data_IF_611840910630
#
_entry.id   IF_611840910630
#
_cell.length_a   1.000
_cell.length_b   1.000
_cell.length_c   1.000
_cell.angle_alpha   90.00
_cell.angle_beta   90.00
_cell.angle_gamma   90.00
#
_symmetry.space_group_name_H-M   'P 1'
#
loop_
_entity.id
_entity.type
_entity.pdbx_description
1 polymer ?
#
# COMPACT_ATOMS: atom_id res chain seq x y z
N UNK A 1 -4.03 6.49 13.82
CA UNK A 1 -4.81 6.91 14.01
C UNK A 1 -5.85 7.49 12.97
N UNK A 2 -6.57 7.26 12.51
CA UNK A 2 -7.67 7.21 11.47
C UNK A 2 -9.34 8.23 11.95
N UNK A 3 -9.43 8.85 10.67
CA UNK A 3 -11.05 9.41 11.28
C UNK A 3 -12.37 8.83 10.23
N UNK A 4 -11.30 8.17 9.22
CA UNK A 4 -12.18 7.25 8.27
C UNK A 4 -12.45 5.92 8.57
N UNK A 5 -13.93 5.66 8.99
CA UNK A 5 -14.25 4.31 9.24
C UNK A 5 -13.74 3.34 7.88
N UNK A 6 -14.30 4.17 6.79
CA UNK A 6 -14.05 2.85 5.64
C UNK A 6 -12.86 2.19 5.47
N UNK A 7 -12.00 3.09 6.15
CA UNK A 7 -10.53 2.15 6.08
C UNK A 7 -10.51 0.94 7.27
N UNK A 8 -11.86 1.03 8.05
CA UNK A 8 -11.15 -0.49 8.87
C UNK A 8 -11.97 -1.31 8.87
N UNK A 9 -11.46 -2.25 9.35
CA UNK A 9 -12.06 -3.61 10.18
C UNK A 9 -11.99 -4.69 11.02
N UNK A 10 -13.09 -5.08 11.34
CA UNK A 10 -13.28 -5.19 12.83
C UNK A 10 -12.94 -3.99 13.90
N UNK A 11 -14.14 -3.13 13.83
CA UNK A 11 -14.41 -2.15 14.39
C UNK A 11 -14.89 -2.05 15.60
N UNK A 12 -13.76 -1.52 16.96
CA UNK A 12 -14.50 -1.88 18.35
C UNK A 12 -14.73 -1.12 18.56
N UNK A 13 -15.94 -0.61 18.98
CA UNK A 13 -16.05 1.24 19.42
C UNK A 13 -15.84 0.67 21.08
N UNK A 14 -15.20 2.02 21.54
CA UNK A 14 -14.98 2.01 22.78
C UNK A 14 -13.87 3.64 23.52
N UNK A 15 -14.20 3.93 24.40
CA UNK A 15 -13.45 5.15 24.66
C UNK A 15 -12.49 4.84 25.45
N UNK A 16 -11.17 4.96 24.46
CA UNK A 16 -9.78 4.84 24.94
C UNK A 16 -8.81 5.69 25.73
N UNK A 17 -9.57 7.11 25.74
CA UNK A 17 -9.21 8.10 26.22
C UNK A 17 -9.17 9.13 25.44
N UNK A 18 -8.67 10.57 25.43
CA UNK A 18 -8.10 11.74 24.59
C UNK A 18 -6.72 11.84 23.79
N UNK A 19 -6.88 12.84 23.04
CA UNK A 19 -5.65 13.56 22.05
C UNK A 19 -5.59 14.63 22.05
N UNK A 20 -4.82 15.43 22.70
CA UNK A 20 -4.58 17.00 22.33
C UNK A 20 -3.43 16.92 21.42
N UNK A 21 -4.19 18.26 20.58
CA UNK A 21 -3.04 18.58 19.05
C UNK A 21 -2.66 19.74 19.84
N UNK A 22 -1.42 20.41 18.74
CA UNK A 22 -0.88 21.37 18.86
C UNK A 22 -1.34 22.39 18.75
N UNK A 23 -2.81 23.05 18.04
CA UNK A 23 -3.74 23.86 18.66
C UNK A 23 -4.58 24.04 19.66
N UNK A 24 -4.06 23.55 20.76
CA UNK A 24 -4.71 22.88 21.58
C UNK A 24 -6.25 21.94 21.71
N UNK A 25 -6.47 21.80 20.92
CA UNK A 25 -8.01 21.11 20.60
C UNK A 25 -7.77 19.29 21.38
N UNK A 26 -8.39 19.48 21.89
CA UNK A 26 -8.90 17.51 22.20
C UNK A 26 -9.88 17.24 21.54
N UNK A 27 -9.37 15.93 21.17
CA UNK A 27 -10.14 15.09 20.66
C UNK A 27 -10.35 13.42 21.66
N UNK A 28 -11.59 12.67 21.22
CA UNK A 28 -12.17 11.19 21.75
C UNK A 28 -11.36 10.37 20.61
N UNK A 29 -10.78 9.32 21.69
CA UNK A 29 -10.27 8.04 21.18
C UNK A 29 -11.44 7.22 21.41
N UNK A 30 -12.29 7.24 20.06
CA UNK A 30 -13.55 6.39 20.20
C UNK A 30 -13.75 5.02 19.68
N UNK A 31 -12.63 4.26 19.21
CA UNK A 31 -12.60 2.89 19.57
C UNK A 31 -11.15 2.71 18.87
N UNK A 32 -10.58 1.55 18.18
CA UNK A 32 -9.77 0.83 17.41
C UNK A 32 -9.83 0.29 16.64
N UNK A 33 -9.23 -0.96 15.61
CA UNK A 33 -9.77 -1.59 14.23
C UNK A 33 -8.40 -1.91 13.83
N UNK A 34 -8.64 -2.87 12.94
CA UNK A 34 -7.40 -3.22 12.19
C UNK A 34 -7.59 -2.92 10.72
N UNK A 35 -6.66 -2.35 10.08
CA UNK A 35 -6.64 -1.64 8.93
C UNK A 35 -5.80 -3.00 7.82
N UNK A 36 -6.48 -3.21 6.96
CA UNK A 36 -6.14 -3.96 5.89
C UNK A 36 -6.21 -3.43 4.74
N UNK A 37 -4.60 -3.61 4.30
CA UNK A 37 -4.54 -3.26 2.62
C UNK A 37 -3.84 -4.13 1.89
N UNK A 38 -4.12 -4.81 0.90
CA UNK A 38 -3.59 -5.74 0.24
C UNK A 38 -3.80 -6.77 1.27
N UNK A 39 -2.20 -7.14 0.76
CA UNK A 39 -1.60 -8.25 1.77
C UNK A 39 -1.14 -7.88 3.78
N UNK A 40 -1.38 -6.25 3.74
CA UNK A 40 -0.65 -5.94 4.88
C UNK A 40 -1.74 -6.18 5.50
N UNK A 41 -1.42 -5.76 6.50
CA UNK A 41 -2.50 -5.84 8.23
C UNK A 41 -1.58 -5.12 9.07
N UNK A 42 -2.33 -3.85 9.26
CA UNK A 42 -2.14 -2.56 10.36
C UNK A 42 -2.67 -2.84 11.69
N UNK A 43 -2.40 -3.49 12.70
CA UNK A 43 -3.37 -4.12 13.97
C UNK A 43 -3.38 -2.45 14.76
N UNK A 44 -4.73 -2.77 15.76
CA UNK A 44 -4.62 -1.39 16.61
C UNK A 44 -4.79 -0.13 15.96
N UNK A 45 -5.17 0.15 14.70
CA UNK A 45 -5.39 1.56 14.55
C UNK A 45 -6.61 2.56 15.16
N UNK A 46 -6.01 3.33 15.61
CA UNK A 46 -7.06 4.32 16.83
C UNK A 46 -8.03 5.07 15.73
N UNK A 47 -9.20 5.31 15.94
CA UNK A 47 -10.36 5.58 15.40
C UNK A 47 -10.39 7.16 16.44
N UNK A 48 -10.03 8.37 16.11
CA UNK A 48 -10.37 9.89 16.55
C UNK A 48 -11.00 10.81 16.13
N UNK A 49 -11.84 10.96 16.64
CA UNK A 49 -12.89 12.03 16.03
C UNK A 49 -12.63 13.41 15.84
N UNK A 50 -12.45 14.32 15.12
CA UNK A 50 -12.48 15.15 14.39
C UNK A 50 -10.72 15.43 14.04
N UNK A 51 -9.93 14.02 13.65
CA UNK A 51 -8.19 13.71 13.06
C UNK A 51 -8.59 15.26 11.86
N UNK A 52 -7.65 15.65 11.74
CA UNK A 52 -8.05 16.48 10.34
C UNK A 52 -6.71 15.20 8.76
N UNK A 53 -6.01 14.84 9.46
CA UNK A 53 -5.42 13.33 8.54
C UNK A 53 -5.13 12.71 8.98
N UNK A 54 -5.25 11.51 8.41
CA UNK A 54 -4.81 10.03 9.10
C UNK A 54 -3.50 9.68 9.70
N UNK A 55 -2.85 9.72 10.49
CA UNK A 55 -1.58 9.55 10.56
C UNK A 55 -0.82 8.03 10.97
N UNK A 56 -0.12 7.26 10.63
CA UNK A 56 0.24 5.94 10.71
C UNK A 56 1.54 6.04 11.03
N UNK A 57 1.78 4.79 12.62
CA UNK A 57 3.05 4.93 13.04
C UNK A 57 3.96 4.18 12.10
N UNK A 58 5.57 4.53 12.20
CA UNK A 58 6.44 4.05 11.38
C UNK A 58 6.66 2.23 12.38
N UNK A 59 6.37 2.33 13.32
CA UNK A 59 6.91 1.31 14.57
C UNK A 59 5.58 0.22 13.83
N UNK A 60 4.05 0.81 13.56
CA UNK A 60 3.14 -0.09 13.11
C UNK A 60 3.62 -0.68 11.85
N UNK A 61 4.08 -0.47 10.72
CA UNK A 61 4.80 -0.74 9.46
C UNK A 61 5.98 -1.85 9.79
N UNK A 62 6.86 -1.51 11.19
CA UNK A 62 7.89 -2.49 11.30
C UNK A 62 7.47 -3.33 11.97
N UNK A 63 6.74 -3.57 13.02
CA UNK A 63 5.94 -4.52 13.54
C UNK A 63 5.26 -5.64 12.20
N UNK A 64 5.12 -5.01 11.14
CA UNK A 64 4.12 -5.64 9.96
C UNK A 64 5.15 -6.26 9.09
N UNK A 65 6.43 -6.81 9.56
CA UNK A 65 7.44 -6.98 8.73
C UNK A 65 7.67 -5.91 7.14
N UNK A 66 7.38 -4.58 7.15
CA UNK A 66 7.39 -3.64 6.52
C UNK A 66 9.15 -2.77 6.55
N UNK A 67 9.62 -2.15 5.80
CA UNK A 67 10.74 -1.35 5.47
C UNK A 67 9.97 0.27 5.48
N UNK A 68 10.61 0.94 6.30
CA UNK A 68 10.44 2.16 5.84
C UNK A 68 11.35 2.84 5.85
N UNK A 69 11.33 3.86 4.40
CA UNK A 69 12.79 4.07 3.77
C UNK A 69 12.67 6.03 3.67
N UNK A 70 13.55 6.78 4.25
CA UNK A 70 12.77 8.18 4.34
C UNK A 70 14.19 8.65 3.14
N UNK A 71 13.78 9.08 2.14
CA UNK A 71 14.57 10.03 1.23
C UNK A 71 14.39 11.79 1.47
N UNK A 72 15.39 12.84 0.72
CA UNK A 72 15.31 14.18 0.67
C UNK A 72 13.51 14.46 0.36
N UNK A 73 12.92 13.62 -0.61
CA UNK A 73 11.81 14.02 -1.45
C UNK A 73 10.73 12.69 -1.38
N UNK A 74 11.22 11.85 -0.99
CA UNK A 74 10.14 10.70 -1.01
C UNK A 74 10.94 9.73 0.20
N UNK A 75 9.45 8.95 0.59
CA UNK A 75 9.13 8.15 1.38
C UNK A 75 9.08 6.66 1.04
N UNK A 76 9.63 5.70 1.37
CA UNK A 76 9.34 4.44 0.81
C UNK A 76 8.90 3.57 2.15
N UNK A 77 7.68 2.62 1.94
CA UNK A 77 7.20 1.08 2.29
C UNK A 77 7.57 0.01 1.78
N UNK A 78 8.45 -0.61 1.92
CA UNK A 78 8.59 -1.75 1.40
C UNK A 78 8.51 -2.84 2.24
N UNK A 79 8.84 -4.59 1.23
CA UNK A 79 8.14 -5.74 1.81
C UNK A 79 9.63 -5.90 2.27
N UNK A 80 9.91 -7.10 3.06
CA UNK A 80 11.04 -7.73 3.32
C UNK A 80 11.91 -8.23 2.18
N UNK A 81 11.63 -8.02 0.57
CA UNK A 81 12.54 -8.45 -0.03
C UNK A 81 12.32 -7.66 -0.81
N UNK A 82 12.25 -6.05 -0.21
CA UNK A 82 12.84 -4.63 -0.58
C UNK A 82 12.15 -4.31 -2.21
N UNK A 83 10.86 -4.26 -2.46
CA UNK A 83 10.09 -4.51 -3.24
C UNK A 83 9.13 -3.15 -2.69
N UNK A 84 9.23 -1.68 -3.32
CA UNK A 84 8.65 -1.20 -3.06
C UNK A 84 6.74 -0.84 -3.10
N UNK A 85 6.35 -1.18 -2.53
CA UNK A 85 4.71 -1.24 -1.62
C UNK A 85 4.16 0.29 -2.19
N UNK A 86 4.51 1.06 -1.06
CA UNK A 86 4.24 2.37 -1.16
C UNK A 86 5.15 3.77 -1.60
N UNK A 87 5.24 4.58 -2.44
CA UNK A 87 5.07 5.88 -2.52
C UNK A 87 4.57 6.88 -1.71
N UNK A 88 5.81 7.64 -0.59
CA UNK A 88 5.22 9.00 0.44
C UNK A 88 6.05 9.90 -0.70
N UNK A 89 5.54 11.12 -1.17
CA UNK A 89 5.90 12.20 -1.48
C UNK A 89 5.61 13.03 -0.48
N UNK A 90 6.97 13.91 -0.53
CA UNK A 90 7.25 14.80 1.16
C UNK A 90 6.56 16.20 0.54
N UNK A 91 6.10 16.85 1.19
CA UNK A 91 5.70 18.00 0.69
C UNK A 91 5.87 19.12 2.19
N UNK A 92 6.56 19.86 2.19
CA UNK A 92 7.30 20.90 3.21
C UNK A 92 8.42 19.89 3.89
N UNK A 93 7.61 19.65 5.22
CA UNK A 93 8.01 18.49 6.34
C UNK A 93 6.89 16.92 6.65
N UNK A 94 6.30 17.17 5.36
CA UNK A 94 5.40 16.03 5.76
C UNK A 94 5.26 14.88 4.28
N UNK A 95 5.50 13.67 4.94
CA UNK A 95 5.52 12.36 3.48
C UNK A 95 4.42 11.96 3.72
N UNK A 96 3.16 12.06 2.79
CA UNK A 96 2.45 11.52 2.13
C UNK A 96 2.02 10.60 1.16
N UNK A 97 1.50 9.15 1.35
CA UNK A 97 1.15 8.00 1.09
C UNK A 97 -0.34 7.94 0.61
N UNK A 98 -1.02 7.84 -0.46
CA UNK A 98 -1.43 7.80 -0.82
C UNK A 98 -2.05 6.04 -1.02
N UNK A 99 -3.11 5.41 0.16
CA UNK A 99 -3.18 4.08 0.09
C UNK A 99 -4.10 3.57 -1.16
N UNK A 100 -4.44 4.29 -2.16
CA UNK A 100 -5.12 3.86 -3.46
C UNK A 100 -4.05 3.26 -4.53
N UNK A 101 -2.66 4.44 -4.91
CA UNK A 101 -1.80 4.00 -5.38
C UNK A 101 -1.21 2.39 -5.96
N UNK A 102 -1.05 1.62 -4.84
CA UNK A 102 -1.25 0.23 -4.79
C UNK A 102 -2.12 -0.62 -5.58
N UNK A 103 -3.30 0.25 -5.65
CA UNK A 103 -4.28 -0.64 -6.29
C UNK A 103 -3.80 -0.43 -8.13
N UNK A 104 -2.94 0.36 -8.23
CA UNK A 104 -2.58 0.79 -9.95
C UNK A 104 -1.08 0.37 -9.85
N UNK A 105 -0.76 -0.48 -8.86
CA UNK A 105 0.98 -1.02 -9.46
C UNK A 105 0.40 -1.89 -11.20
N UNK A 106 1.55 -1.48 -11.48
CA UNK A 106 1.66 -2.28 -12.76
C UNK A 106 1.18 -3.69 -13.14
N UNK A 107 -0.17 -3.84 -13.84
CA UNK A 107 0.18 -5.56 -13.96
C UNK A 107 1.54 -6.15 -14.35
N UNK A 108 1.89 -7.56 -13.28
CA UNK A 108 2.90 -7.63 -13.57
C UNK A 108 3.04 -8.36 -15.20
N UNK A 109 3.71 -8.22 -15.17
CA UNK A 109 4.41 -7.90 -17.17
C UNK A 109 4.90 -9.75 -17.08
N UNK A 110 4.55 -10.18 -16.98
CA UNK A 110 4.91 -12.09 -17.42
C UNK A 110 5.37 -12.05 -19.00
N UNK A 111 6.74 -11.19 -19.50
CA UNK A 111 6.41 -10.83 -20.62
C UNK A 111 7.52 -12.52 -20.78
N UNK A 112 7.18 -13.86 -21.21
CA UNK A 112 8.48 -14.85 -21.50
C UNK A 112 8.16 -14.34 -22.63
N UNK A 113 9.67 -13.75 -22.83
CA UNK A 113 10.20 -13.36 -24.19
C UNK A 113 11.14 -14.93 -24.39
N UNK A 114 10.25 -15.81 -24.83
CA UNK A 114 10.73 -17.20 -25.93
C UNK A 114 11.99 -17.09 -27.02
N UNK A 115 12.76 -17.68 -26.52
CA UNK A 115 13.88 -17.66 -27.70
C UNK A 115 13.41 -18.15 -29.59
N UNK A 116 13.91 -17.40 -30.41
CA UNK A 116 13.41 -17.45 -31.63
C UNK A 116 13.43 -19.34 -31.72
N UNK A 117 14.35 -20.05 -31.66
CA UNK A 117 13.96 -21.55 -31.42
C UNK A 117 12.18 -22.21 -30.91
N UNK A 118 12.77 -21.52 -29.77
CA UNK A 118 11.40 -21.76 -28.99
C UNK A 118 10.04 -21.06 -29.79
N UNK A 119 9.99 -19.70 -29.97
CA UNK A 119 8.68 -19.33 -30.95
C UNK A 119 8.45 -19.93 -32.13
N UNK A 120 9.66 -20.66 -32.99
CA UNK A 120 9.63 -21.24 -34.09
C UNK A 120 8.94 -22.67 -33.99
N UNK A 121 9.41 -23.52 -32.68
CA UNK A 121 8.48 -24.46 -32.08
C UNK A 121 7.28 -24.30 -31.76
N UNK A 122 6.68 -23.29 -31.12
CA UNK A 122 5.13 -23.39 -31.28
C UNK A 122 4.85 -22.84 -32.61
N UNK A 123 5.34 -21.94 -33.38
CA UNK A 123 4.95 -22.06 -34.95
C UNK A 123 4.28 -22.93 -35.56
N UNK A 124 5.36 -24.01 -35.24
CA UNK A 124 5.22 -25.53 -36.22
C UNK A 124 4.40 -26.13 -35.64
N UNK A 125 3.78 -25.96 -33.95
CA UNK A 125 2.89 -26.68 -33.41
C UNK A 125 1.52 -26.53 -33.42
N UNK A 126 1.34 -24.92 -34.21
CA UNK A 126 0.13 -24.23 -34.23
C UNK A 126 -0.41 -24.23 -35.64
N UNK A 127 0.88 -24.19 -36.43
CA UNK A 127 0.82 -24.52 -38.29
C UNK A 127 0.13 -23.29 -38.93
N UNK A 128 -1.07 -22.27 -38.13
CA UNK A 128 -2.02 -21.35 -38.96
C UNK A 128 -1.72 -19.97 -38.09
N UNK A 129 -1.21 -20.07 -36.61
CA UNK A 129 -0.81 -18.54 -36.26
C UNK A 129 0.58 -18.18 -36.54
N UNK A 130 0.41 -16.72 -37.24
CA UNK A 130 1.50 -15.74 -37.53
C UNK A 130 1.81 -15.58 -36.56
N UNK A 131 3.01 -14.95 -36.70
CA UNK A 131 3.97 -14.84 -35.68
C UNK A 131 4.18 -13.38 -34.83
N UNK A 132 3.07 -12.42 -35.65
CA UNK A 132 2.36 -11.33 -35.34
C UNK A 132 1.44 -11.28 -34.20
N UNK A 133 0.75 -12.25 -34.51
CA UNK A 133 -0.33 -13.29 -33.80
C UNK A 133 -0.16 -13.84 -32.33
N UNK A 134 1.23 -13.85 -32.01
CA UNK A 134 1.52 -15.24 -31.47
C UNK A 134 2.51 -13.98 -30.38
N UNK A 135 2.65 -12.73 -30.50
CA UNK A 135 3.59 -11.48 -29.68
C UNK A 135 2.43 -11.03 -28.99
N UNK A 136 0.81 -10.87 -30.10
CA UNK A 136 0.08 -10.50 -29.06
C UNK A 136 -1.17 -11.19 -28.30
N UNK A 137 -0.26 -12.47 -27.92
CA UNK A 137 -0.62 -13.11 -26.90
C UNK A 137 -0.21 -13.11 -25.74
#
# INVERSE_FOLDING_TARGET
MTKNLKLLINFVWKFLGTVRFKNDHVAAILGFSDLQWGNILITRVYFVEGLGHNFFSVGQFCDSDLEVAFRRNAGFIKNIEGVDLLLGNRTANLYTINLHDMASASPICLMARASSTKSWLWHQRLSHLNFDTINDL
#
